data_IF_571007595320
#
_entry.id   IF_571007595320
#
_cell.length_a   1.000
_cell.length_b   1.000
_cell.length_c   1.000
_cell.angle_alpha   90.00
_cell.angle_beta   90.00
_cell.angle_gamma   90.00
#
_symmetry.space_group_name_H-M   'P 1'
#
loop_
_entity.id
_entity.type
_entity.pdbx_description
1 polymer ?
#
# COMPACT_ATOMS: atom_id res chain seq x y z
N UNK A 1 -4.47 -11.70 -9.06
CA UNK A 1 -4.93 -11.16 -7.73
C UNK A 1 -6.27 -10.58 -8.43
N UNK A 2 -6.22 -10.16 -9.92
CA UNK A 2 -7.87 -10.42 -10.12
C UNK A 2 -8.92 -11.32 -10.04
N UNK A 3 -8.11 -13.00 -10.44
CA UNK A 3 -9.25 -13.75 -10.43
C UNK A 3 -9.95 -13.56 -9.21
N UNK A 4 -9.31 -13.76 -7.82
CA UNK A 4 -9.52 -13.71 -6.56
C UNK A 4 -10.44 -12.56 -6.34
N UNK A 5 -10.23 -11.56 -6.33
CA UNK A 5 -11.08 -10.33 -6.27
C UNK A 5 -12.14 -10.27 -7.38
N UNK A 6 -12.07 -10.81 -8.51
CA UNK A 6 -13.57 -11.31 -9.56
C UNK A 6 -14.14 -12.00 -8.22
N UNK A 7 -13.93 -13.00 -7.88
CA UNK A 7 -14.89 -14.07 -7.16
C UNK A 7 -15.11 -13.44 -5.85
N UNK A 8 -14.18 -12.54 -5.02
CA UNK A 8 -14.90 -12.31 -4.14
C UNK A 8 -16.11 -10.98 -4.12
N UNK A 9 -15.64 -10.47 -5.71
CA UNK A 9 -17.29 -9.83 -6.02
C UNK A 9 -18.57 -10.27 -5.73
N UNK A 10 -18.75 -12.05 -6.55
CA UNK A 10 -19.49 -12.42 -6.36
C UNK A 10 -20.46 -13.49 -5.32
N UNK A 11 -19.23 -14.14 -4.56
CA UNK A 11 -19.24 -15.26 -3.24
C UNK A 11 -18.56 -14.25 -2.11
N UNK A 12 -19.72 -14.71 -1.24
CA UNK A 12 -20.03 -13.98 -0.06
C UNK A 12 -18.72 -14.91 1.07
N UNK A 13 -18.52 -15.85 0.91
CA UNK A 13 -17.36 -16.55 1.16
C UNK A 13 -16.16 -16.19 0.84
N UNK A 14 -15.58 -15.72 -0.34
CA UNK A 14 -14.34 -15.44 -0.47
C UNK A 14 -14.32 -13.61 -0.47
N UNK A 15 -15.46 -13.22 -0.20
CA UNK A 15 -15.81 -11.73 0.17
C UNK A 15 -14.66 -11.70 1.43
N UNK A 16 -15.07 -12.68 2.26
CA UNK A 16 -14.98 -12.72 3.76
C UNK A 16 -13.32 -12.28 3.85
N UNK A 17 -12.90 -13.55 3.00
CA UNK A 17 -11.78 -13.73 3.38
C UNK A 17 -10.53 -12.95 2.92
N UNK A 18 -11.10 -12.79 1.57
CA UNK A 18 -9.99 -11.53 0.88
C UNK A 18 -10.13 -10.15 1.69
N UNK A 19 -11.61 -9.77 2.51
CA UNK A 19 -11.32 -8.74 3.34
C UNK A 19 -10.68 -8.48 4.44
N UNK A 20 -10.71 -9.63 5.35
CA UNK A 20 -9.69 -10.41 6.17
C UNK A 20 -8.50 -10.20 5.83
N UNK A 21 -7.88 -10.85 4.69
CA UNK A 21 -6.24 -10.62 4.37
C UNK A 21 -6.18 -9.17 4.08
N UNK A 22 -6.79 -8.66 3.59
CA UNK A 22 -6.83 -7.67 3.09
C UNK A 22 -6.41 -6.09 4.03
N UNK A 23 -7.27 -7.02 5.32
CA UNK A 23 -6.79 -6.39 7.11
C UNK A 23 -5.94 -5.91 7.43
N UNK A 24 -5.34 -7.36 7.02
CA UNK A 24 -4.16 -8.10 7.91
C UNK A 24 -2.76 -7.65 7.07
N UNK A 25 -2.92 -7.13 6.12
CA UNK A 25 -1.92 -6.65 5.28
C UNK A 25 -2.13 -5.21 5.38
N UNK A 26 -2.77 -4.35 5.95
CA UNK A 26 -3.19 -3.06 6.23
C UNK A 26 -2.50 -2.56 7.84
N UNK A 27 -2.95 -3.59 8.83
CA UNK A 27 -2.23 -3.78 10.01
C UNK A 27 -0.92 -4.40 9.60
N UNK A 28 -0.62 -4.95 8.79
CA UNK A 28 1.06 -5.38 8.47
C UNK A 28 1.97 -3.98 8.51
N UNK A 29 1.43 -3.22 7.33
CA UNK A 29 1.86 -1.90 6.39
C UNK A 29 1.69 -0.88 7.73
N UNK A 30 0.86 -0.68 8.64
CA UNK A 30 0.49 0.48 9.85
C UNK A 30 1.79 -0.05 10.66
N UNK A 31 2.22 -1.21 11.24
CA UNK A 31 3.15 -1.27 12.04
C UNK A 31 4.18 -0.97 11.51
N UNK A 32 5.14 -0.96 10.05
CA UNK A 32 5.59 -0.49 9.84
C UNK A 32 5.93 1.22 9.63
N UNK A 33 4.97 1.91 9.40
CA UNK A 33 4.80 3.06 9.37
C UNK A 33 5.05 3.31 10.88
N UNK A 34 4.44 3.26 11.81
CA UNK A 34 4.24 3.43 13.22
C UNK A 34 5.99 3.27 13.77
N UNK A 35 6.94 2.42 13.45
CA UNK A 35 8.05 1.86 13.79
C UNK A 35 8.97 3.06 13.24
N UNK A 36 8.79 3.46 11.82
CA UNK A 36 9.56 4.60 11.27
C UNK A 36 9.70 6.00 11.76
N UNK A 37 8.06 5.88 12.06
CA UNK A 37 7.60 7.50 12.22
C UNK A 37 8.35 7.74 13.79
N UNK A 38 7.94 6.66 15.07
CA UNK A 38 8.83 6.64 15.82
C UNK A 38 10.48 6.56 15.89
N UNK A 39 11.03 5.61 15.02
CA UNK A 39 12.63 5.84 14.64
C UNK A 39 13.25 6.94 14.40
N UNK A 40 12.56 7.93 13.54
CA UNK A 40 12.73 8.53 12.87
C UNK A 40 12.05 10.44 13.01
N UNK A 41 11.10 10.32 14.28
CA UNK A 41 10.63 11.58 14.74
C UNK A 41 10.17 12.27 13.72
N UNK A 42 9.07 11.20 13.20
CA UNK A 42 7.85 11.73 11.73
C UNK A 42 6.82 12.63 12.27
N UNK A 43 6.30 13.23 11.87
CA UNK A 43 5.03 13.51 11.74
C UNK A 43 4.02 12.95 10.90
N UNK A 44 3.11 12.10 10.56
CA UNK A 44 2.36 11.98 9.55
C UNK A 44 0.78 12.82 9.74
N UNK A 45 0.51 13.24 8.76
CA UNK A 45 -0.48 14.34 8.53
C UNK A 45 -1.74 13.37 8.62
N UNK A 46 -1.96 12.22 8.38
CA UNK A 46 -3.26 11.28 8.23
C UNK A 46 -2.85 10.54 9.91
N UNK A 47 -3.94 9.30 10.11
CA UNK A 47 -3.47 8.06 10.99
C UNK A 47 -2.87 7.40 10.62
N UNK A 48 -1.69 6.18 11.19
CA UNK A 48 -1.24 5.48 10.39
C UNK A 48 -1.42 4.07 9.64
N UNK A 49 -2.88 4.02 9.80
CA UNK A 49 -3.95 2.82 9.24
C UNK A 49 -4.30 4.07 7.94
N UNK A 50 -4.39 4.47 7.57
CA UNK A 50 -4.91 5.14 6.22
C UNK A 50 -3.35 6.08 5.59
N UNK A 51 -2.64 5.92 5.76
CA UNK A 51 -1.12 6.27 5.16
C UNK A 51 -0.86 4.95 4.66
N UNK A 52 -1.32 3.70 5.63
CA UNK A 52 -1.05 2.51 5.12
C UNK A 52 -1.79 1.78 4.07
N UNK A 53 -3.37 2.16 3.95
CA UNK A 53 -3.96 2.14 2.56
C UNK A 53 -3.53 2.81 2.08
N UNK A 54 -3.20 3.46 1.82
CA UNK A 54 -2.76 4.83 0.41
C UNK A 54 -1.54 4.17 0.10
N UNK A 55 -0.43 3.45 0.77
CA UNK A 55 0.60 3.13 0.55
C UNK A 55 0.27 1.77 -0.31
N UNK A 56 -0.90 0.66 -0.19
CA UNK A 56 -0.86 -0.32 -0.75
C UNK A 56 -1.66 -0.25 -2.14
N UNK A 57 -2.16 1.00 -1.41
CA UNK A 57 -3.17 1.30 -3.05
C UNK A 57 -2.22 1.24 -4.24
N UNK A 58 -1.66 2.76 -4.30
CA UNK A 58 -0.09 3.53 -5.30
C UNK A 58 0.32 2.23 -5.47
N UNK A 59 0.76 1.05 -4.37
CA UNK A 59 1.66 -0.71 -4.83
C UNK A 59 1.10 -0.85 -5.96
N UNK A 60 -0.37 -1.35 -5.60
CA UNK A 60 -1.14 -2.23 -6.79
C UNK A 60 -1.40 -1.58 -8.33
N UNK A 61 -1.39 -0.30 -8.06
CA UNK A 61 -1.50 0.58 -9.27
C UNK A 61 -0.02 -0.02 -9.75
N UNK A 62 0.82 0.34 -9.26
CA UNK A 62 2.02 0.40 -9.86
C UNK A 62 2.60 -0.81 -10.54
N UNK A 63 1.72 -2.03 -9.89
CA UNK A 63 1.65 -3.62 -9.84
C UNK A 63 0.97 -3.69 -11.19
N UNK A 64 -0.33 -3.56 -11.48
CA UNK A 64 -1.48 -3.35 -12.40
C UNK A 64 -0.85 -2.71 -13.69
N UNK A 65 -0.43 -1.15 -13.68
CA UNK A 65 0.19 -0.55 -15.10
C UNK A 65 1.74 -0.99 -14.98
N UNK A 66 2.40 -1.54 -14.49
CA UNK A 66 3.48 -2.71 -15.08
C UNK A 66 3.17 -3.60 -16.01
N UNK A 67 1.93 -4.30 -15.57
CA UNK A 67 1.74 -5.70 -15.83
C UNK A 67 1.28 -5.44 -17.54
N UNK A 68 0.22 -4.00 -17.30
CA UNK A 68 -0.14 -3.52 -18.26
C UNK A 68 0.68 -3.06 -19.33
N UNK A 69 2.04 -2.46 -19.67
CA UNK A 69 3.12 -1.99 -20.15
C UNK A 69 3.93 -3.20 -19.80
N UNK A 70 4.27 -4.30 -19.71
CA UNK A 70 5.12 -5.34 -20.15
C UNK A 70 6.35 -4.60 -19.21
N UNK A 71 6.32 -4.17 -18.35
CA UNK A 71 7.69 -3.36 -18.05
C UNK A 71 8.34 -4.56 -16.93
N UNK A 72 10.00 -4.46 -16.92
CA UNK A 72 10.81 -5.66 -16.19
C UNK A 72 10.36 -5.33 -14.85
N UNK A 73 10.74 -6.21 -14.11
CA UNK A 73 10.93 -5.88 -12.23
C UNK A 73 11.78 -5.01 -12.05
N UNK A 74 12.61 -4.57 -12.51
CA UNK A 74 13.48 -3.79 -12.56
C UNK A 74 12.65 -1.75 -12.73
N UNK A 75 12.31 -2.22 -13.79
CA UNK A 75 11.20 -0.67 -13.91
C UNK A 75 9.86 -0.89 -13.20
N UNK A 76 9.67 -1.78 -12.80
CA UNK A 76 8.48 -1.80 -11.60
C UNK A 76 9.10 -1.06 -10.08
N UNK A 77 10.42 -1.89 -9.55
CA UNK A 77 11.15 -1.40 -8.93
C UNK A 77 11.34 0.40 -8.87
N UNK A 78 11.79 0.32 -9.93
CA UNK A 78 11.85 1.74 -9.87
C UNK A 78 10.28 2.65 -9.68
N UNK A 79 9.36 2.56 -10.81
CA UNK A 79 8.06 3.21 -10.10
C UNK A 79 7.31 2.72 -9.15
N UNK A 80 7.43 1.74 -7.80
CA UNK A 80 7.34 1.42 -6.89
C UNK A 80 7.54 2.37 -5.73
N UNK A 81 9.21 2.50 -5.95
CA UNK A 81 10.46 3.39 -5.35
C UNK A 81 9.45 4.80 -5.54
N UNK A 82 9.54 5.31 -6.57
CA UNK A 82 9.01 6.86 -6.74
C UNK A 82 7.62 6.48 -6.29
N UNK A 83 6.67 6.16 -6.89
CA UNK A 83 5.11 6.16 -6.33
C UNK A 83 5.65 6.90 -4.65
N UNK A 84 6.24 5.57 -3.92
CA UNK A 84 6.22 5.44 -2.84
C UNK A 84 6.82 6.66 -2.07
N UNK A 85 7.87 7.33 -2.64
CA UNK A 85 8.31 8.79 -2.24
C UNK A 85 7.55 9.69 -2.38
N UNK A 86 6.78 9.90 -3.21
CA UNK A 86 5.91 10.85 -3.73
C UNK A 86 4.68 11.21 -2.43
N UNK A 87 4.48 9.72 -2.11
CA UNK A 87 3.14 9.84 -1.10
C UNK A 87 4.01 9.98 0.33
N UNK A 88 4.95 9.50 0.71
CA UNK A 88 6.05 10.07 2.00
C UNK A 88 6.28 11.75 1.76
N UNK A 89 6.31 12.28 0.84
CA UNK A 89 6.75 13.64 1.02
C UNK A 89 5.42 14.37 0.99
N UNK A 90 4.33 14.28 0.49
CA UNK A 90 3.47 14.59 0.67
C UNK A 90 2.12 14.67 2.22
N UNK A 91 2.54 13.17 2.79
CA UNK A 91 1.81 12.53 4.00
C UNK A 91 2.92 12.88 5.64
N UNK A 92 4.05 13.06 5.42
CA UNK A 92 4.99 13.46 6.10
C UNK A 92 5.37 14.54 6.51
N UNK A 93 5.90 15.24 8.02
CA UNK A 93 6.04 16.23 8.07
C UNK A 93 7.65 16.22 9.38
N UNK A 94 8.71 17.06 9.21
CA UNK A 94 9.32 16.66 10.68
C UNK A 94 8.86 17.18 11.35
N UNK A 95 9.28 16.49 12.71
CA UNK A 95 8.71 16.62 14.01
C UNK A 95 8.75 17.97 14.60
N UNK A 96 8.09 18.81 15.28
CA UNK A 96 8.84 19.95 15.12
C UNK A 96 9.05 20.14 16.90
#
# INVERSE_FOLDING_TARGET
MSEIRLRAMRDDETARAYLAWASSLIDRVQRMIESLVTSYGLRLRLPARDVARLVLTVWEDALITAAIERIDDDGLRRRAESQTQQLALALVDAAS
#
